data_IF_178976006848
#
_entry.id   IF_178976006848
#
_cell.length_a   1.000
_cell.length_b   1.000
_cell.length_c   1.000
_cell.angle_alpha   90.00
_cell.angle_beta   90.00
_cell.angle_gamma   90.00
#
_symmetry.space_group_name_H-M   'P 1'
#
loop_
_entity.id
_entity.type
_entity.pdbx_description
1 polymer ?
#
# COMPACT_ATOMS: atom_id res chain seq x y z
N UNK A 1 -12.47 -18.23 -2.23
CA UNK A 1 -11.19 -18.26 -1.68
C UNK A 1 -11.33 -16.48 -1.82
N UNK A 2 -10.89 -15.94 -0.97
CA UNK A 2 -11.16 -14.69 -0.63
C UNK A 2 -9.53 -14.12 -1.00
N UNK A 3 -9.95 -12.83 -2.46
CA UNK A 3 -7.87 -12.45 -2.40
C UNK A 3 -8.65 -11.27 -2.25
N UNK A 4 -7.17 -11.24 -1.33
CA UNK A 4 -6.79 -10.15 -0.26
C UNK A 4 -5.43 -9.01 -0.63
N UNK A 5 -5.58 -8.04 -1.23
CA UNK A 5 -3.93 -7.74 -1.75
C UNK A 5 -3.76 -6.29 -0.09
N UNK A 6 -2.39 -6.69 -0.08
CA UNK A 6 -1.78 -5.62 0.75
C UNK A 6 -0.87 -5.25 0.16
N UNK A 7 -1.22 -3.65 -0.43
CA UNK A 7 -0.95 -2.49 -0.90
C UNK A 7 -0.26 -1.71 -0.41
N UNK A 8 1.50 -1.30 -0.36
CA UNK A 8 2.10 -0.28 0.14
C UNK A 8 2.95 0.29 -0.21
N UNK A 9 3.21 1.40 0.51
CA UNK A 9 4.84 2.33 0.10
C UNK A 9 5.20 2.52 1.84
N UNK A 10 6.97 1.94 1.35
CA UNK A 10 7.51 2.36 2.64
C UNK A 10 9.10 2.62 1.75
N UNK A 11 9.70 3.71 2.49
CA UNK A 11 10.80 4.56 2.59
C UNK A 11 11.81 3.72 2.89
N UNK A 12 11.30 3.38 4.30
CA UNK A 12 12.66 3.02 5.55
C UNK A 12 11.90 1.54 5.75
N UNK A 13 11.44 0.88 5.63
CA UNK A 13 11.24 -0.58 6.15
C UNK A 13 9.64 -0.25 6.95
N UNK A 14 9.74 0.57 7.81
CA UNK A 14 8.34 0.88 8.74
C UNK A 14 6.80 -0.25 7.78
N UNK A 15 6.45 0.28 6.69
CA UNK A 15 5.67 0.47 6.30
C UNK A 15 5.02 -1.68 5.93
N UNK A 16 6.55 -1.64 5.18
CA UNK A 16 7.27 -2.58 4.93
C UNK A 16 6.76 -4.19 5.67
N UNK A 17 7.19 -3.78 7.05
CA UNK A 17 7.32 -4.74 8.10
C UNK A 17 5.93 -5.06 8.30
N UNK A 18 5.16 -3.75 8.70
CA UNK A 18 3.95 -3.87 9.10
C UNK A 18 2.59 -4.76 7.92
N UNK A 19 3.66 -4.51 6.89
CA UNK A 19 2.47 -4.90 5.84
C UNK A 19 2.86 -6.42 5.77
N UNK A 20 3.52 -6.99 5.75
CA UNK A 20 4.13 -8.83 6.10
C UNK A 20 3.19 -8.89 7.46
N UNK A 21 3.16 -8.23 8.41
CA UNK A 21 2.37 -8.62 9.74
C UNK A 21 0.64 -8.56 9.33
N UNK A 22 0.44 -7.65 8.21
CA UNK A 22 -0.87 -7.57 8.26
C UNK A 22 -1.35 -8.94 7.62
N UNK A 23 0.18 -8.84 6.22
CA UNK A 23 0.00 -10.00 5.56
C UNK A 23 -0.49 -11.64 6.33
N UNK A 24 0.40 -11.72 7.36
CA UNK A 24 0.22 -12.91 7.85
C UNK A 24 -1.07 -12.85 8.76
N UNK A 25 -1.52 -12.03 9.50
CA UNK A 25 -3.12 -11.99 10.00
C UNK A 25 -4.09 -12.57 9.04
N UNK A 26 -3.92 -12.03 7.64
CA UNK A 26 -5.21 -12.06 6.40
C UNK A 26 -4.95 -13.73 6.13
N UNK A 27 -3.70 -14.38 6.11
CA UNK A 27 -3.52 -15.52 5.79
C UNK A 27 -4.06 -16.78 6.70
N UNK A 28 -4.00 -16.26 8.05
CA UNK A 28 -4.64 -17.07 9.36
C UNK A 28 -5.96 -17.48 8.55
N UNK A 29 -6.76 -17.08 7.83
CA UNK A 29 -8.38 -16.66 7.60
C UNK A 29 -8.55 -17.85 6.74
N UNK A 30 -8.92 -18.86 6.81
CA UNK A 30 -9.57 -20.20 6.09
C UNK A 30 -9.58 -19.51 4.29
N UNK A 31 -9.32 -20.36 3.52
CA UNK A 31 -9.41 -19.81 2.02
C UNK A 31 -9.05 -18.54 1.77
N UNK A 32 -8.12 -17.21 2.42
CA UNK A 32 -8.01 -16.30 1.74
C UNK A 32 -6.57 -16.54 1.15
N UNK A 33 -6.22 -16.34 0.15
CA UNK A 33 -5.51 -15.52 -0.67
C UNK A 33 -4.80 -14.34 -0.94
N UNK A 34 -3.47 -14.32 -0.45
CA UNK A 34 -2.85 -12.73 0.23
C UNK A 34 -2.00 -12.89 -0.59
N UNK A 35 -2.15 -12.06 -1.37
CA UNK A 35 -0.53 -10.77 -1.84
C UNK A 35 -0.13 -9.77 -1.29
N UNK A 36 1.34 -9.59 -1.32
CA UNK A 36 1.64 -7.98 -0.68
C UNK A 36 2.64 -7.77 -1.99
N UNK A 37 2.38 -6.04 -2.25
CA UNK A 37 2.62 -5.58 -3.26
C UNK A 37 2.97 -4.26 -2.95
N UNK A 38 4.00 -3.36 -3.68
CA UNK A 38 4.28 -2.04 -3.50
C UNK A 38 3.44 -0.97 -4.57
N UNK A 39 3.49 -0.08 -3.93
CA UNK A 39 3.60 1.19 -5.14
C UNK A 39 4.46 1.79 -5.76
N UNK A 40 5.04 2.18 -6.92
CA UNK A 40 5.91 2.32 -7.67
C UNK A 40 6.59 3.63 -7.01
N UNK A 41 8.37 3.94 -6.89
CA UNK A 41 8.82 4.92 -6.46
C UNK A 41 8.35 6.61 -7.13
N UNK A 42 8.58 7.71 -6.71
CA UNK A 42 8.76 8.50 -7.27
C UNK A 42 9.87 9.30 -7.48
N UNK A 43 10.75 9.11 -6.43
CA UNK A 43 12.22 9.63 -6.62
C UNK A 43 13.07 8.74 -7.67
N UNK A 44 14.09 9.59 -8.19
CA UNK A 44 15.17 8.97 -9.26
C UNK A 44 15.67 8.16 -8.10
N UNK A 45 15.91 6.68 -8.80
CA UNK A 45 16.96 6.03 -8.01
C UNK A 45 18.15 6.78 -7.16
N UNK A 46 19.17 7.71 -8.15
CA UNK A 46 20.21 8.86 -7.15
C UNK A 46 19.58 9.34 -5.93
N UNK A 47 18.60 9.97 -6.11
CA UNK A 47 17.67 10.82 -4.98
C UNK A 47 17.50 9.61 -3.64
N UNK A 48 16.77 8.60 -3.91
CA UNK A 48 16.16 8.05 -3.06
C UNK A 48 17.37 6.81 -2.55
N UNK A 49 18.56 6.36 -3.10
CA UNK A 49 19.90 5.72 -2.77
C UNK A 49 20.48 6.90 -1.65
N UNK A 50 20.96 8.45 -2.13
CA UNK A 50 21.04 9.75 -1.62
C UNK A 50 20.71 9.97 -0.10
N UNK A 51 18.99 9.61 -0.28
CA UNK A 51 18.39 9.63 1.11
C UNK A 51 18.50 8.33 2.17
N UNK A 52 19.12 7.63 1.71
CA UNK A 52 19.03 6.05 2.55
C UNK A 52 17.60 5.39 2.60
N UNK A 53 16.51 5.48 1.18
CA UNK A 53 15.66 4.88 0.65
C UNK A 53 16.22 3.34 0.88
N UNK A 54 14.99 2.24 1.14
CA UNK A 54 15.11 0.74 1.18
C UNK A 54 14.60 0.76 -0.13
N UNK A 55 15.62 0.13 -1.33
CA UNK A 55 14.98 0.31 -2.42
C UNK A 55 15.10 -1.49 -3.28
N UNK A 56 15.65 -2.42 -2.02
CA UNK A 56 15.85 -3.51 -2.40
C UNK A 56 14.90 -4.62 -1.77
N UNK A 57 13.41 -3.91 -1.50
CA UNK A 57 12.40 -4.69 -1.20
C UNK A 57 11.54 -5.74 -1.74
N UNK A 58 11.50 -7.38 -1.55
CA UNK A 58 10.69 -8.16 -2.13
C UNK A 58 9.47 -8.31 -3.21
N UNK A 59 8.50 -7.63 -2.36
CA UNK A 59 7.44 -7.17 -2.75
C UNK A 59 7.79 -6.71 -4.51
N UNK A 60 6.66 -7.18 -5.30
CA UNK A 60 6.30 -6.77 -6.73
C UNK A 60 5.92 -5.17 -7.01
N UNK A 61 6.46 -4.46 -7.53
CA UNK A 61 5.55 -3.54 -7.98
C UNK A 61 3.89 -3.53 -8.46
N UNK A 62 3.11 -3.06 -7.99
CA UNK A 62 1.33 -3.18 -8.45
C UNK A 62 1.17 -1.97 -9.70
N UNK A 63 0.30 -2.30 -10.30
CA UNK A 63 -0.59 -1.76 -11.44
C UNK A 63 -1.87 -1.58 -10.99
N UNK A 64 -2.34 0.21 -11.63
CA UNK A 64 -3.75 0.30 -10.96
C UNK A 64 -4.93 -0.75 -11.90
N UNK A 65 -4.72 -1.76 -13.13
CA UNK A 65 -5.31 -2.59 -13.75
C UNK A 65 -5.39 -3.93 -13.00
N UNK A 66 -4.84 -4.01 -12.14
CA UNK A 66 -4.97 -5.28 -11.24
C UNK A 66 -5.82 -5.39 -9.92
N UNK A 67 -6.24 -4.23 -9.23
CA UNK A 67 -7.02 -4.07 -8.74
C UNK A 67 -8.26 -4.42 -8.42
N UNK A 68 -8.93 -4.56 -9.59
CA UNK A 68 -10.20 -5.04 -10.10
C UNK A 68 -10.33 -7.02 -9.61
N UNK A 69 -9.05 -7.64 -9.29
CA UNK A 69 -9.09 -9.00 -8.98
C UNK A 69 -8.74 -9.18 -7.97
N UNK A 70 -8.81 -7.97 -6.57
CA UNK A 70 -8.67 -8.82 -5.11
C UNK A 70 -10.29 -8.17 -4.67
N UNK A 71 -10.66 -8.96 -3.59
CA UNK A 71 -11.62 -8.67 -3.21
C UNK A 71 -11.48 -7.55 -1.87
N UNK A 72 -10.45 -8.05 -1.69
CA UNK A 72 -10.41 -6.75 -0.43
C UNK A 72 -8.75 -6.11 -0.50
N UNK A 73 -8.77 -4.86 -0.33
CA UNK A 73 -7.13 -3.82 -0.19
C UNK A 73 -6.91 -3.63 0.56
N UNK A 74 -5.97 -3.93 1.33
CA UNK A 74 -5.27 -3.09 2.51
C UNK A 74 -3.97 -1.97 2.17
N UNK A 75 -4.24 -0.81 2.15
CA UNK A 75 -3.42 0.37 1.70
C UNK A 75 -2.60 0.30 3.01
N UNK A 76 -1.46 0.63 3.04
CA UNK A 76 0.01 1.24 3.57
C UNK A 76 0.98 2.11 3.52
N UNK A 77 0.95 3.36 3.97
CA UNK A 77 1.27 4.81 3.52
C UNK A 77 2.18 5.23 5.03
N UNK A 78 3.27 5.54 4.63
CA UNK A 78 3.83 6.24 5.99
C UNK A 78 3.56 7.56 5.59
N UNK A 79 2.96 8.18 6.63
CA UNK A 79 2.71 9.87 6.81
C UNK A 79 3.48 10.81 6.12
N UNK A 80 2.81 11.72 5.61
CA UNK A 80 3.30 13.27 5.40
C UNK A 80 2.73 14.00 5.36
N UNK A 81 2.85 14.53 6.59
CA UNK A 81 2.22 16.04 7.27
C UNK A 81 0.61 15.56 7.79
N UNK A 82 0.28 13.98 7.78
CA UNK A 82 -1.23 14.09 8.00
C UNK A 82 -1.93 13.38 7.00
N UNK A 83 -1.20 13.36 6.02
CA UNK A 83 -2.10 12.93 4.76
C UNK A 83 -0.83 11.41 3.92
N UNK A 84 -1.53 10.91 3.60
CA UNK A 84 -0.90 9.64 2.72
C UNK A 84 0.56 10.31 2.19
N UNK A 85 1.43 9.66 1.66
CA UNK A 85 2.71 9.90 0.85
C UNK A 85 2.37 9.95 -0.42
N UNK A 86 3.05 10.63 -1.41
CA UNK A 86 3.26 11.16 -2.91
C UNK A 86 2.95 9.57 -3.32
N UNK A 87 3.49 9.48 -3.48
CA UNK A 87 3.53 7.56 -4.02
C UNK A 87 2.53 7.40 -4.12
N UNK A 88 1.67 6.97 -2.96
CA UNK A 88 0.80 6.20 -2.68
C UNK A 88 -0.67 7.05 -3.57
N UNK A 89 -0.43 8.65 -3.28
CA UNK A 89 -1.58 9.29 -4.14
C UNK A 89 -1.45 9.49 -5.44
N UNK A 90 -0.25 9.50 -6.10
CA UNK A 90 -0.04 9.15 -7.64
C UNK A 90 -0.51 7.79 -7.97
N UNK A 91 0.14 6.38 -7.05
CA UNK A 91 -0.98 5.07 -7.37
C UNK A 91 -2.37 5.56 -7.59
N UNK A 92 -3.08 6.06 -6.20
CA UNK A 92 -4.54 6.44 -6.79
C UNK A 92 -4.84 7.30 -7.79
N UNK A 93 -3.86 8.55 -8.03
CA UNK A 93 -4.33 9.16 -8.78
C UNK A 93 -4.80 8.75 -10.50
N UNK A 94 -4.32 7.24 -10.81
CA UNK A 94 -3.88 6.51 -12.00
C UNK A 94 -5.46 5.79 -11.98
N UNK A 95 -6.52 6.12 -11.13
CA UNK A 95 -7.59 4.16 -10.33
C UNK A 95 -8.75 5.45 -11.07
N UNK A 96 -8.78 6.40 -12.26
CA UNK A 96 -9.81 7.12 -12.75
C UNK A 96 -10.44 6.15 -13.72
N UNK A 97 -10.12 5.70 -14.64
CA UNK A 97 -10.63 4.65 -14.76
C UNK A 97 -11.85 3.68 -14.20
N UNK A 98 -11.47 3.20 -13.03
CA UNK A 98 -11.89 2.11 -12.25
C UNK A 98 -12.73 2.61 -11.31
N UNK A 99 -12.71 4.19 -11.41
CA UNK A 99 -13.84 4.89 -10.89
C UNK A 99 -15.16 4.75 -11.43
N UNK A 100 -14.99 5.34 -13.03
CA UNK A 100 -15.62 5.64 -14.00
C UNK A 100 -16.29 4.21 -14.76
N UNK A 101 -15.98 3.21 -14.28
CA UNK A 101 -16.83 1.78 -14.49
C UNK A 101 -16.94 1.09 -13.45
N UNK A 102 -16.81 1.74 -11.64
CA UNK A 102 -17.43 1.18 -10.92
C UNK A 102 -16.15 -0.42 -10.46
N UNK A 103 -15.15 -0.01 -11.01
CA UNK A 103 -14.19 -1.53 -10.98
C UNK A 103 -14.21 -1.76 -9.34
N UNK A 104 -14.32 -0.91 -8.83
CA UNK A 104 -13.71 -1.31 -7.26
C UNK A 104 -15.33 -0.75 -6.39
N UNK A 105 -16.40 -0.83 -7.03
CA UNK A 105 -17.49 -0.99 -5.97
C UNK A 105 -17.86 -2.29 -5.21
N UNK A 106 -18.21 -2.75 -3.91
CA UNK A 106 -18.42 -3.69 -3.30
C UNK A 106 -16.78 -4.87 -2.67
N UNK A 107 -15.76 -4.00 -3.12
CA UNK A 107 -14.57 -4.34 -2.35
C UNK A 107 -14.04 -3.91 -1.04
N UNK A 108 -14.07 -4.62 -0.50
CA UNK A 108 -13.61 -4.03 1.17
C UNK A 108 -12.42 -2.84 1.02
N UNK A 109 -11.87 -1.90 1.67
CA UNK A 109 -11.33 -1.20 2.27
C UNK A 109 -10.74 -0.92 2.84
N UNK A 110 -9.24 -1.18 3.74
CA UNK A 110 -8.61 -0.74 5.10
C UNK A 110 -7.34 -0.20 4.93
N UNK A 111 -7.08 0.80 5.95
CA UNK A 111 -5.63 1.02 5.88
C UNK A 111 -5.12 1.00 7.18
N UNK A 112 -3.57 1.27 7.04
CA UNK A 112 -2.49 1.29 8.30
C UNK A 112 -1.44 2.56 8.00
N UNK A 113 -0.72 2.88 8.84
CA UNK A 113 -0.01 4.05 8.87
C UNK A 113 1.37 3.82 9.40
N UNK A 114 1.89 4.84 9.30
CA UNK A 114 3.03 4.65 10.57
C UNK A 114 3.59 6.38 10.39
N UNK A 115 3.74 6.85 11.60
CA UNK A 115 3.94 8.24 12.13
C UNK A 115 5.42 8.18 13.19
N UNK A 116 5.99 9.43 12.98
CA UNK A 116 7.39 9.75 13.34
C UNK A 116 7.11 9.80 14.84
N UNK A 117 5.82 10.41 15.70
CA UNK A 117 5.43 11.29 16.53
C UNK A 117 4.18 10.68 17.29
N UNK A 118 4.08 10.05 18.02
CA UNK A 118 2.07 9.63 18.66
C UNK A 118 1.17 10.51 18.10
N UNK A 119 1.35 11.32 18.01
CA UNK A 119 0.02 12.27 17.94
C UNK A 119 0.43 12.96 16.40
N UNK A 120 1.16 12.87 15.31
CA UNK A 120 1.74 12.99 14.01
C UNK A 120 0.86 12.67 12.87
N UNK A 121 -0.72 12.65 13.44
CA UNK A 121 -1.34 12.01 12.33
C UNK A 121 -2.04 10.31 12.40
N UNK A 122 -1.85 9.78 13.61
CA UNK A 122 -2.12 8.40 13.81
C UNK A 122 -3.89 8.65 13.92
N UNK A 123 -4.43 9.52 14.22
CA UNK A 123 -5.53 10.01 14.74
C UNK A 123 -6.62 9.70 13.85
N UNK A 124 -7.90 9.30 14.47
CA UNK A 124 -9.20 8.73 13.46
C UNK A 124 -10.07 9.59 14.36
#
# INVERSE_FOLDING_TARGET
>A
MAKILVLYYSMYGHIEIMANAVAEGARNVENAEVAVKRVPELMSDEVARRVGAKLDQPASIATVDELPNYDAIIFGTPTRFGNMCAQMRNFLDQTGRLWLDGGLIGKVGSVFTSTGTQHGGQET
#
